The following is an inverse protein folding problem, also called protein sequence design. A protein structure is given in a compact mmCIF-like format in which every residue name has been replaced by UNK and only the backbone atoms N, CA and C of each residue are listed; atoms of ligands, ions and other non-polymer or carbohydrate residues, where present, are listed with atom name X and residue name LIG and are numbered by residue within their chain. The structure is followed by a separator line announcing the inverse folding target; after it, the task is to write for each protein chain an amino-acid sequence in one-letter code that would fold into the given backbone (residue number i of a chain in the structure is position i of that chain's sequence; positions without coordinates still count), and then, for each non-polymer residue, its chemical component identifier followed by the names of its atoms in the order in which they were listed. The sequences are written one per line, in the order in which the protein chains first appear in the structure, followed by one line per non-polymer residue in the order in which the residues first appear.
data_IF_949426470969
#
_entry.id   IF_949426470969
#
_cell.length_a   1.000
_cell.length_b   1.000
_cell.length_c   1.000
_cell.angle_alpha   90.00
_cell.angle_beta   90.00
_cell.angle_gamma   90.00
#
_symmetry.space_group_name_H-M   'P 1'
#
loop_
_entity.id
_entity.type
_entity.pdbx_description
1 polymer ?
#
# COMPACT_ATOMS: atom_id res chain seq x y z
N UNK A 1 16.14 3.00 0.45
CA UNK A 1 16.81 2.49 -1.21
C UNK A 1 15.82 1.15 -1.17
N UNK A 2 15.99 0.13 0.24
CA UNK A 2 15.27 -0.98 -0.49
C UNK A 2 14.12 -0.90 -0.79
N UNK A 3 13.03 -0.01 0.26
CA UNK A 3 11.93 0.52 0.08
C UNK A 3 11.66 1.21 -1.41
N UNK A 4 12.09 2.01 -1.63
CA UNK A 4 11.83 2.68 -3.09
C UNK A 4 11.78 1.87 -4.11
N UNK A 5 12.71 1.06 -4.35
CA UNK A 5 12.93 -0.49 -5.41
C UNK A 5 11.79 -1.25 -4.98
N UNK A 6 11.26 -1.69 -3.97
CA UNK A 6 9.98 -2.24 -4.13
C UNK A 6 8.51 -1.10 -4.20
N UNK A 7 8.63 -0.48 -4.02
CA UNK A 7 7.43 0.66 -4.56
C UNK A 7 7.27 0.90 -5.94
N UNK A 8 8.61 0.97 -6.59
CA UNK A 8 8.66 1.48 -8.02
C UNK A 8 8.33 0.07 -8.67
N UNK A 9 8.80 -1.36 -8.37
CA UNK A 9 8.23 -2.51 -8.77
C UNK A 9 6.45 -2.39 -8.71
N UNK A 10 6.27 -2.07 -7.89
CA UNK A 10 4.94 -2.33 -7.27
C UNK A 10 4.06 -1.23 -8.47
N UNK A 11 4.56 -0.08 -8.55
CA UNK A 11 4.04 0.66 -9.40
C UNK A 11 3.91 0.08 -10.94
N UNK A 12 5.10 -0.18 -11.12
CA UNK A 12 5.31 -1.11 -12.64
C UNK A 12 4.20 -2.27 -12.84
N UNK A 13 3.85 -2.61 -11.75
CA UNK A 13 2.63 -3.74 -11.73
C UNK A 13 1.56 -3.26 -11.50
N UNK A 14 1.25 -1.57 -11.66
CA UNK A 14 -0.18 -1.61 -11.69
C UNK A 14 -0.87 -0.30 -10.44
N UNK A 15 -0.04 -1.09 -8.99
CA UNK A 15 -0.20 -0.19 -7.65
C UNK A 15 0.21 0.73 -7.36
N UNK A 16 -0.51 1.62 -8.59
CA UNK A 16 -0.60 3.57 -8.61
C UNK A 16 -1.21 4.01 -7.25
N UNK A 17 -1.54 3.74 -5.98
CA UNK A 17 -2.10 4.70 -5.07
C UNK A 17 -1.54 4.21 -4.08
N UNK A 18 -0.50 5.91 -3.58
CA UNK A 18 -0.30 5.74 -2.10
C UNK A 18 -1.38 6.09 -1.12
N UNK A 19 -1.75 4.94 -0.16
CA UNK A 19 -2.30 4.64 0.59
C UNK A 19 -1.80 4.86 2.07
N UNK A 20 -2.21 5.50 3.30
CA UNK A 20 -1.62 5.42 4.67
C UNK A 20 -3.40 4.62 5.47
N UNK A 21 -2.44 3.32 5.86
CA UNK A 21 -3.40 2.75 7.16
C UNK A 21 -3.79 3.64 8.16
N UNK A 22 -5.11 3.89 8.54
CA UNK A 22 -5.34 5.09 9.61
C UNK A 22 -6.92 3.96 10.16
N UNK A 23 -6.38 3.43 11.63
CA UNK A 23 -7.16 2.36 12.23
C UNK A 23 -7.48 1.40 11.28
N UNK A 24 -9.16 1.29 10.87
CA UNK A 24 -9.83 0.40 9.83
C UNK A 24 -9.87 1.02 8.63
N UNK A 25 -9.30 2.02 8.23
CA UNK A 25 -9.23 2.74 7.17
C UNK A 25 -7.95 2.63 6.16
N UNK A 26 -7.98 2.96 4.97
CA UNK A 26 -7.34 3.09 3.83
C UNK A 26 -7.38 4.35 3.14
N UNK A 27 -6.51 5.80 3.81
CA UNK A 27 -6.69 6.86 3.55
C UNK A 27 -5.71 7.26 2.26
N UNK A 28 -6.26 7.65 1.42
CA UNK A 28 -5.33 8.27 0.21
C UNK A 28 -5.28 9.88 0.16
N UNK A 29 -3.93 10.37 0.50
CA UNK A 29 -3.96 11.95 0.16
C UNK A 29 -4.15 12.50 -1.16
N UNK A 30 -4.18 12.00 -2.20
CA UNK A 30 -4.28 12.55 -3.71
C UNK A 30 -5.56 12.80 -3.65
N UNK A 31 -6.69 11.80 -3.19
CA UNK A 31 -8.04 12.18 -3.47
C UNK A 31 -8.83 12.87 -1.84
N UNK A 32 -8.35 13.26 -1.02
CA UNK A 32 -8.73 13.00 0.07
C UNK A 32 -9.52 12.00 0.68
N UNK A 33 -9.19 10.87 0.39
CA UNK A 33 -10.61 9.77 0.30
C UNK A 33 -10.09 8.95 1.44
N UNK A 34 -11.39 8.47 2.20
CA UNK A 34 -11.43 7.39 3.14
C UNK A 34 -11.98 5.89 2.80
N UNK A 35 -11.04 4.92 2.53
CA UNK A 35 -11.64 3.70 2.37
C UNK A 35 -11.71 2.96 3.28
N UNK A 36 -12.78 2.12 3.28
CA UNK A 36 -12.90 1.07 4.60
C UNK A 36 -11.79 0.20 3.91
N UNK A 37 -10.78 -0.51 5.03
CA UNK A 37 -9.72 -1.62 4.90
C UNK A 37 -10.17 -3.10 4.35
N UNK A 38 -11.74 -3.53 4.89
CA UNK A 38 -12.15 -4.78 4.17
C UNK A 38 -12.95 -4.81 2.78
N UNK A 39 -12.83 -3.65 1.85
CA UNK A 39 -13.39 -2.82 0.69
C UNK A 39 -11.44 -3.68 -0.43
N UNK A 40 -10.76 -4.12 0.19
CA UNK A 40 -9.38 -4.25 -0.17
C UNK A 40 -9.07 -5.71 0.21
N UNK A 41 -8.54 -6.41 -1.21
CA UNK A 41 -7.94 -7.59 -1.15
C UNK A 41 -6.50 -7.63 -1.00
N UNK A 42 -5.69 -8.34 -0.20
CA UNK A 42 -4.31 -8.03 -0.45
C UNK A 42 -2.98 -9.18 -0.90
N UNK A 43 -3.02 -8.59 -2.40
CA UNK A 43 -2.48 -9.39 -3.32
C UNK A 43 -1.07 -9.88 -3.15
N UNK A 44 -0.08 -8.86 -2.47
CA UNK A 44 1.25 -9.13 -2.38
C UNK A 44 1.68 -8.56 -0.46
N UNK A 45 2.87 -9.18 -0.22
CA UNK A 45 3.01 -8.44 1.19
C UNK A 45 4.47 -8.88 1.13
N UNK A 46 5.34 -7.94 1.10
CA UNK A 46 6.82 -7.80 1.15
C UNK A 46 7.37 -7.30 2.52
N UNK A 47 8.45 -7.65 3.26
CA UNK A 47 9.11 -7.03 4.53
C UNK A 47 10.39 -6.40 3.66
N UNK A 48 10.56 -5.27 4.56
CA UNK A 48 11.80 -4.41 4.42
C UNK A 48 12.42 -4.07 5.50
N UNK A 49 13.70 -4.08 5.44
CA UNK A 49 14.13 -2.96 6.63
C UNK A 49 14.23 -1.66 6.43
N UNK A 50 13.83 -0.88 7.35
CA UNK A 50 13.79 0.63 7.42
C UNK A 50 15.09 1.13 7.45
N UNK A 51 15.53 2.51 7.52
CA UNK A 51 17.05 3.02 7.86
C UNK A 51 17.20 2.58 9.18
N UNK A 52 16.40 2.72 10.41
CA UNK A 52 16.53 2.09 11.57
C UNK A 52 16.84 0.39 11.91
N UNK A 53 16.96 0.03 10.70
CA UNK A 53 16.88 -1.61 10.58
C UNK A 53 15.46 -2.68 11.62
N UNK A 54 14.48 -1.35 11.57
CA UNK A 54 13.28 -1.88 12.14
C UNK A 54 12.66 -2.75 10.82
N UNK A 55 12.23 -3.94 10.78
CA UNK A 55 11.19 -4.80 9.87
C UNK A 55 9.57 -3.68 9.54
N UNK A 56 9.58 -3.64 8.54
CA UNK A 56 8.62 -3.09 7.99
C UNK A 56 7.40 -3.70 6.62
N UNK A 57 6.23 -3.86 6.66
CA UNK A 57 5.33 -4.09 5.76
C UNK A 57 4.75 -3.45 4.63
N UNK A 58 5.25 -4.01 3.01
CA UNK A 58 4.39 -3.39 2.14
C UNK A 58 3.70 -4.20 1.93
N UNK A 59 2.23 -3.52 2.17
CA UNK A 59 1.00 -4.53 1.71
C UNK A 59 0.76 -4.01 0.06
N UNK A 60 0.70 -4.79 -0.97
CA UNK A 60 -0.16 -4.49 -2.17
C UNK A 60 -1.24 -5.13 -2.18
N UNK A 61 -2.66 -4.13 -2.13
CA UNK A 61 -3.69 -4.33 -2.45
C UNK A 61 -4.58 -3.73 -3.62
N UNK A 62 -5.81 -4.30 -3.93
CA UNK A 62 -6.96 -3.93 -4.97
C UNK A 62 -8.35 -3.59 -4.07
N UNK A 63 -8.61 -2.94 -4.59
CA UNK A 63 -10.44 -2.92 -4.61
C UNK A 63 -10.89 -3.07 -6.02
N UNK A 64 -11.66 -4.80 -5.75
CA UNK A 64 -12.27 -4.24 -7.00
C UNK A 64 -13.79 -3.42 -7.35
N UNK A 65 -14.28 -3.15 -6.04
CA UNK A 65 -15.11 -2.04 -5.49
C UNK A 65 -14.88 -1.06 -6.14
N UNK A 66 -13.52 -0.34 -5.92
CA UNK A 66 -13.85 1.02 -6.14
C UNK A 66 -11.99 1.02 -7.93
N UNK A 67 -11.86 0.21 -8.01
CA UNK A 67 -11.50 -0.46 -9.19
C UNK A 67 -10.04 0.61 -9.81
N UNK A 68 -9.07 -0.15 -8.36
CA UNK A 68 -7.64 0.56 -8.30
C UNK A 68 -7.05 -0.64 -7.78
N UNK A 69 -6.20 -0.68 -7.50
CA UNK A 69 -4.76 -1.00 -6.85
C UNK A 69 -4.05 0.12 -6.42
N UNK A 70 -3.33 -0.20 -5.11
CA UNK A 70 -2.70 0.84 -4.45
C UNK A 70 -1.82 -0.19 -3.40
N UNK A 71 -1.21 0.06 -2.32
CA UNK A 71 -0.39 -0.24 -1.33
C UNK A 71 0.21 0.82 -0.45
N UNK A 72 0.11 0.30 0.68
CA UNK A 72 0.09 0.80 2.12
C UNK A 72 1.52 0.42 3.09
N UNK A 73 2.33 0.69 4.15
CA UNK A 73 2.98 0.59 5.27
C UNK A 73 2.76 -0.25 6.08
N UNK A 74 3.24 -0.88 6.73
CA UNK A 74 3.01 -1.35 8.10
C UNK A 74 4.16 -1.32 9.10
#
# INVERSE_FOLDING_TARGET
MEKDLIINKLIHNGYTVDLTLQDDCLYCANTDTLYILNSFTVDQEITFSDHNNKKRIIKAVKSDEFNFKGYYII
#
